data_IF_256468556817
#
_entry.id   IF_256468556817
#
_cell.length_a   1.000
_cell.length_b   1.000
_cell.length_c   1.000
_cell.angle_alpha   90.00
_cell.angle_beta   90.00
_cell.angle_gamma   90.00
#
_symmetry.space_group_name_H-M   'P 1'
#
loop_
_entity.id
_entity.type
_entity.pdbx_description
1 polymer ?
#
# COMPACT_ATOMS: atom_id res chain seq x y z
N UNK A 1 -13.99 -2.19 -7.20
CA UNK A 1 -13.98 -1.06 -7.48
C UNK A 1 -14.08 -0.88 -8.96
N UNK A 2 -14.60 -0.38 -10.28
CA UNK A 2 -14.53 0.02 -11.12
C UNK A 2 -13.22 0.48 -11.73
N UNK A 3 -13.38 -0.26 -12.75
CA UNK A 3 -11.98 0.20 -13.59
C UNK A 3 -11.67 1.63 -14.04
N UNK A 4 -12.86 2.59 -13.93
CA UNK A 4 -13.18 4.26 -14.50
C UNK A 4 -11.89 4.69 -12.78
N UNK A 5 -13.00 4.16 -11.91
CA UNK A 5 -12.48 4.57 -10.60
C UNK A 5 -10.79 4.43 -9.96
N UNK A 6 -10.23 3.36 -10.48
CA UNK A 6 -9.06 2.92 -10.61
C UNK A 6 -8.29 3.37 -11.25
N UNK A 7 -8.58 3.98 -12.19
CA UNK A 7 -7.75 5.01 -12.80
C UNK A 7 -7.36 6.08 -13.01
N UNK A 8 -8.97 7.08 -12.28
CA UNK A 8 -8.63 7.81 -11.54
C UNK A 8 -7.66 8.29 -10.69
N UNK A 9 -7.55 7.40 -9.80
CA UNK A 9 -6.97 7.29 -8.03
C UNK A 9 -5.30 7.19 -8.85
N UNK A 10 -5.27 6.31 -9.75
CA UNK A 10 -3.83 6.22 -10.19
C UNK A 10 -3.26 7.19 -11.25
N UNK A 11 -4.16 8.18 -11.13
CA UNK A 11 -3.41 9.49 -11.93
C UNK A 11 -3.06 10.38 -10.99
N UNK A 12 -3.08 10.06 -9.40
CA UNK A 12 -2.68 10.74 -8.72
C UNK A 12 -1.41 10.28 -7.55
N UNK A 13 -1.38 8.60 -8.12
CA UNK A 13 -0.11 8.01 -7.37
C UNK A 13 1.55 8.26 -7.99
N UNK A 14 2.25 8.05 -6.85
CA UNK A 14 3.80 8.42 -7.66
C UNK A 14 3.88 7.70 -8.59
N UNK A 15 4.97 7.91 -9.88
CA UNK A 15 5.09 6.84 -10.59
C UNK A 15 5.50 5.41 -10.15
N UNK A 16 6.68 5.12 -9.28
CA UNK A 16 7.29 4.23 -9.02
C UNK A 16 6.56 3.42 -8.39
N UNK A 17 5.43 3.54 -7.54
CA UNK A 17 4.75 2.77 -7.17
C UNK A 17 3.15 2.45 -7.53
N UNK A 18 2.94 3.11 -8.31
CA UNK A 18 1.72 3.46 -9.59
C UNK A 18 1.42 1.78 -9.62
N UNK A 19 2.08 1.13 -10.49
CA UNK A 19 1.95 -0.69 -10.85
C UNK A 19 1.26 -1.41 -9.55
N UNK A 20 1.80 -1.10 -8.15
CA UNK A 20 1.41 -1.72 -6.57
C UNK A 20 0.12 -1.54 -6.90
N UNK A 21 -0.38 0.41 -6.74
CA UNK A 21 -1.25 0.35 -6.31
C UNK A 21 -2.54 -0.03 -6.38
N UNK A 22 -1.98 -0.16 -8.15
CA UNK A 22 -3.22 -0.46 -9.34
C UNK A 22 -3.21 -2.00 -9.13
N UNK A 23 -2.75 -2.68 -9.06
CA UNK A 23 -3.00 -3.88 -8.80
C UNK A 23 -3.59 -4.37 -7.93
N UNK A 24 -3.12 -3.93 -6.62
CA UNK A 24 -3.99 -4.08 -5.47
C UNK A 24 -5.65 -3.89 -5.28
N UNK A 25 -5.77 -2.75 -5.71
CA UNK A 25 -7.01 -2.07 -5.92
C UNK A 25 -7.84 -2.78 -6.96
N UNK A 26 -7.17 -3.46 -8.13
CA UNK A 26 -7.84 -4.13 -8.89
C UNK A 26 -8.11 -5.74 -8.46
N UNK A 27 -7.63 -6.05 -7.53
CA UNK A 27 -7.73 -7.07 -6.42
C UNK A 27 -9.10 -7.11 -5.41
N UNK A 28 -9.22 -5.72 -5.17
CA UNK A 28 -10.04 -5.24 -3.75
C UNK A 28 -9.41 -5.07 -3.01
N UNK A 29 -8.59 -4.73 -3.24
CA UNK A 29 -7.67 -4.38 -1.86
C UNK A 29 -7.62 -2.66 -1.26
N UNK A 30 -8.47 -1.84 -0.74
CA UNK A 30 -8.93 -1.09 -0.72
C UNK A 30 -7.55 -0.09 -0.02
N UNK A 31 -6.40 0.79 -0.82
CA UNK A 31 -6.08 1.55 -0.06
C UNK A 31 -6.28 2.90 0.37
N UNK A 32 -5.20 3.72 0.65
CA UNK A 32 -5.50 5.16 0.99
C UNK A 32 -3.95 5.90 0.78
N UNK A 33 -2.91 5.26 1.69
CA UNK A 33 -2.02 6.04 1.47
C UNK A 33 -0.81 4.71 0.69
N UNK A 34 -0.12 6.08 0.10
CA UNK A 34 1.31 5.31 -0.63
C UNK A 34 2.65 6.31 -1.03
N UNK A 35 3.92 5.70 -1.42
CA UNK A 35 4.94 6.51 -1.59
C UNK A 35 5.92 5.82 -2.50
N UNK A 36 6.35 6.39 -3.57
CA UNK A 36 7.62 5.99 -4.04
C UNK A 36 8.87 5.04 -3.13
N UNK A 37 9.02 6.11 -2.56
CA UNK A 37 10.11 5.74 -1.85
C UNK A 37 11.49 7.18 -2.37
N UNK A 38 12.16 6.94 -1.51
CA UNK A 38 13.40 7.31 -2.05
C UNK A 38 13.99 8.93 -1.69
N UNK A 39 14.63 9.92 -2.26
CA UNK A 39 15.45 11.05 -1.77
C UNK A 39 14.24 11.83 -1.99
N UNK A 40 13.61 12.57 -0.84
CA UNK A 40 12.16 13.56 -0.63
C UNK A 40 11.36 12.78 -0.51
N UNK A 41 11.32 11.81 -0.51
CA UNK A 41 9.90 11.24 -0.12
C UNK A 41 9.62 10.99 1.43
N UNK A 42 8.47 10.65 2.00
CA UNK A 42 8.44 10.80 3.35
C UNK A 42 8.65 9.19 4.08
N UNK A 43 9.04 8.03 2.82
CA UNK A 43 9.30 7.03 2.93
C UNK A 43 10.53 6.92 2.69
N UNK A 44 11.93 5.65 3.11
CA UNK A 44 13.01 5.42 2.45
C UNK A 44 12.77 4.39 0.94
N UNK A 45 11.77 3.43 1.68
CA UNK A 45 10.84 2.54 0.63
C UNK A 45 9.62 2.60 0.18
N UNK A 46 9.42 2.04 -1.37
CA UNK A 46 8.38 2.08 -1.56
C UNK A 46 7.01 1.28 -0.45
N UNK A 47 5.96 2.29 -0.09
CA UNK A 47 5.29 1.62 0.71
C UNK A 47 3.57 1.98 0.65
N UNK A 48 2.92 0.81 0.69
CA UNK A 48 1.53 1.30 0.48
C UNK A 48 0.36 0.89 2.14
N UNK A 49 -0.44 1.79 2.04
CA UNK A 49 -1.64 1.40 3.33
C UNK A 49 -2.66 1.53 2.47
N UNK A 50 -3.53 0.03 3.49
CA UNK A 50 -4.37 0.23 3.15
C UNK A 50 -5.54 -0.30 4.52
N UNK A 51 -6.76 -0.54 3.84
CA UNK A 51 -7.93 -0.82 4.92
C UNK A 51 -8.20 -1.93 5.30
N UNK A 52 -8.46 -2.42 6.66
CA UNK A 52 -9.38 -3.92 6.72
C UNK A 52 -9.08 -4.12 7.87
N UNK A 53 -9.88 -5.74 8.27
CA UNK A 53 -10.14 -6.16 9.64
C UNK A 53 -8.38 -6.94 9.43
N UNK A 54 -8.49 -8.16 10.76
CA UNK A 54 -7.21 -8.92 11.10
C UNK A 54 -6.79 -9.80 10.00
N UNK A 55 -7.56 -9.99 8.85
CA UNK A 55 -7.42 -11.01 7.83
C UNK A 55 -7.14 -10.36 6.77
N UNK A 56 -7.48 -9.05 6.33
CA UNK A 56 -6.94 -8.48 5.20
C UNK A 56 -5.46 -8.23 4.80
N UNK A 57 -4.76 -8.02 6.01
CA UNK A 57 -2.96 -7.95 5.94
C UNK A 57 -2.69 -9.20 4.94
N UNK A 58 -3.28 -10.45 5.53
CA UNK A 58 -2.86 -11.81 4.66
C UNK A 58 -3.39 -11.74 3.17
N UNK A 59 -4.58 -11.71 3.18
CA UNK A 59 -5.26 -11.37 2.13
C UNK A 59 -4.74 -10.98 0.80
N UNK A 60 -4.24 -9.65 1.59
CA UNK A 60 -3.58 -8.31 0.97
C UNK A 60 -2.25 -8.89 -0.09
N UNK A 61 -1.68 -9.41 0.97
CA UNK A 61 -0.17 -10.42 1.02
C UNK A 61 -0.37 -11.31 -0.04
N UNK A 62 -0.97 -12.33 0.03
CA UNK A 62 -1.38 -12.91 -0.85
C UNK A 62 -1.02 -12.59 -2.41
N UNK A 63 -2.36 -11.59 -2.69
CA UNK A 63 -2.19 -10.88 -4.05
C UNK A 63 -0.65 -10.59 -4.59
N UNK A 64 -0.34 -9.89 -3.47
CA UNK A 64 1.01 -9.18 -4.04
C UNK A 64 1.47 -10.51 -4.20
N UNK A 65 1.86 -11.50 -3.83
CA UNK A 65 2.80 -12.65 -3.95
C UNK A 65 2.76 -13.41 -4.80
N UNK A 66 1.14 -13.84 -5.26
CA UNK A 66 0.59 -14.19 -6.58
C UNK A 66 1.29 -13.26 -8.10
N UNK A 67 0.98 -11.94 -7.71
CA UNK A 67 1.82 -10.92 -8.80
C UNK A 67 3.01 -10.85 -8.59
N UNK A 68 4.00 -11.22 -7.80
CA UNK A 68 5.17 -11.43 -7.29
C UNK A 68 5.98 -9.52 -7.17
N UNK A 69 5.06 -8.96 -6.86
CA UNK A 69 5.63 -7.45 -6.78
C UNK A 69 6.67 -7.25 -5.76
N UNK A 70 7.30 -7.79 -5.49
CA UNK A 70 8.55 -8.11 -4.03
C UNK A 70 8.30 -7.48 -3.16
N UNK A 71 7.65 -7.99 -2.43
CA UNK A 71 7.22 -7.16 -1.18
C UNK A 71 8.31 -8.17 -0.19
N UNK A 72 8.77 -7.30 0.79
CA UNK A 72 10.01 -7.40 1.76
C UNK A 72 8.86 -6.74 3.44
N UNK A 73 7.88 -6.63 3.49
CA UNK A 73 7.57 -6.41 5.09
C UNK A 73 6.11 -6.28 4.73
N UNK A 74 5.10 -6.91 5.92
CA UNK A 74 3.92 -6.01 6.12
C UNK A 74 3.85 -6.49 7.43
N UNK A 75 3.17 -4.86 7.74
CA UNK A 75 2.86 -4.47 9.50
C UNK A 75 1.55 -4.62 9.27
N UNK A 76 1.37 -3.96 10.88
CA UNK A 76 0.50 -3.36 11.39
C UNK A 76 0.97 -2.64 11.97
N UNK A 77 0.96 -0.93 11.60
CA UNK A 77 0.93 -0.15 12.23
C UNK A 77 -0.22 0.64 13.09
N UNK A 78 0.44 1.44 14.21
CA UNK A 78 -0.30 2.15 15.15
C UNK A 78 0.22 3.30 15.23
N UNK A 79 -0.59 4.17 14.85
CA UNK A 79 0.11 5.65 14.86
C UNK A 79 -0.41 6.54 15.78
N UNK A 80 0.54 7.38 16.60
CA UNK A 80 0.29 8.00 17.95
C UNK A 80 -0.27 9.18 17.61
N UNK A 81 -1.77 9.52 17.88
CA UNK A 81 -1.64 10.89 17.55
C UNK A 81 -2.89 11.65 19.05
N UNK A 82 -2.49 12.87 19.12
CA UNK A 82 -2.64 13.46 20.38
C UNK A 82 -2.57 12.31 21.98
N UNK A 83 -1.29 11.50 21.67
CA UNK A 83 -0.80 10.82 22.51
C UNK A 83 -1.53 9.58 22.75
N UNK A 84 -2.69 8.97 21.82
CA UNK A 84 -3.17 8.03 21.74
C UNK A 84 -2.86 7.31 20.65
N UNK A 85 -3.28 5.51 20.49
CA UNK A 85 -2.87 4.85 19.76
C UNK A 85 -4.03 4.97 18.53
N UNK A 86 -3.90 5.44 17.43
CA UNK A 86 -4.98 5.10 16.56
C UNK A 86 -4.29 4.56 15.46
N UNK A 87 -5.80 3.61 15.21
CA UNK A 87 -5.44 2.04 13.83
C UNK A 87 -6.00 0.93 14.78
N UNK A 88 -5.46 -0.11 14.37
CA UNK A 88 -4.00 -0.42 13.32
C UNK A 88 -4.04 0.07 11.85
N UNK A 89 -3.46 0.41 10.93
CA UNK A 89 -3.50 0.29 9.91
C UNK A 89 -2.62 -0.72 9.20
N UNK A 90 -2.78 -1.20 8.27
CA UNK A 90 -2.47 -2.07 6.93
C UNK A 90 -0.98 -1.21 6.60
N UNK A 91 0.36 -1.68 6.26
CA UNK A 91 1.07 -1.37 5.27
C UNK A 91 2.24 -2.79 4.83
N UNK A 92 1.99 -2.33 3.75
CA UNK A 92 2.98 -3.24 2.70
C UNK A 92 3.99 -2.73 2.10
N UNK A 93 5.26 -3.25 2.30
CA UNK A 93 6.65 -2.67 1.80
C UNK A 93 7.16 -3.34 1.05
N UNK A 94 8.00 -2.46 -0.13
CA UNK A 94 8.31 -3.13 -1.43
C UNK A 94 9.41 -2.96 -1.24
N UNK A 95 10.43 -4.03 -2.03
CA UNK A 95 11.46 -3.82 -2.70
C UNK A 95 12.11 -2.48 -2.80
N UNK A 96 12.71 -1.36 -3.28
CA UNK A 96 13.06 -0.59 -4.77
C UNK A 96 13.15 -1.19 -5.14
N UNK A 97 12.85 -0.84 -6.97
CA UNK A 97 12.89 -1.12 -8.04
C UNK A 97 14.31 -0.40 -8.64
N UNK A 98 15.48 -0.38 -8.81
CA UNK A 98 16.58 0.26 -9.06
C UNK A 98 16.65 1.34 -10.20
#
# INVERSE_FOLDING_TARGET
MDKKRINEICGFVDKGIKDKVKLLLENGVETYESCEGGTGHAYFEPTVRFHGERAEGFRALSVAMTHRLGVRELKRVWVINDGEPTGAWWEMVFIPTK
#
